data_IF_220857757272
#
_entry.id   IF_220857757272
#
_cell.length_a   1.000
_cell.length_b   1.000
_cell.length_c   1.000
_cell.angle_alpha   90.00
_cell.angle_beta   90.00
_cell.angle_gamma   90.00
#
_symmetry.space_group_name_H-M   'P 1'
#
loop_
_entity.id
_entity.type
_entity.pdbx_description
1 polymer ?
#
# COMPACT_ATOMS: atom_id res chain seq x y z
N UNK A 1 11.10 -3.22 -12.89
CA UNK A 1 11.66 -1.66 -12.87
C UNK A 1 10.68 -1.08 -12.13
N UNK A 2 9.29 -0.53 -12.98
CA UNK A 2 8.72 0.58 -12.43
C UNK A 2 8.23 0.61 -11.35
N UNK A 3 8.18 -0.63 -10.58
CA UNK A 3 7.85 -0.73 -9.02
C UNK A 3 8.54 -0.30 -7.98
N UNK A 4 10.26 -0.75 -8.27
CA UNK A 4 11.15 -0.47 -7.93
C UNK A 4 11.50 0.96 -7.80
N UNK A 5 11.03 1.88 -9.07
CA UNK A 5 11.12 3.24 -9.15
C UNK A 5 9.90 4.06 -8.27
N UNK A 6 8.65 3.45 -8.19
CA UNK A 6 7.93 4.07 -6.98
C UNK A 6 8.34 3.94 -6.08
N UNK A 7 9.08 2.68 -5.30
CA UNK A 7 9.29 2.27 -4.04
C UNK A 7 10.67 3.44 -3.23
N UNK A 8 11.21 3.90 -4.87
CA UNK A 8 12.49 4.82 -3.92
C UNK A 8 11.56 5.99 -3.98
N UNK A 9 11.05 6.44 -4.83
CA UNK A 9 10.11 7.96 -4.56
C UNK A 9 9.51 7.71 -3.52
N UNK A 10 8.77 6.82 -3.40
CA UNK A 10 7.71 6.51 -2.21
C UNK A 10 7.75 5.33 -1.72
N UNK A 11 8.87 5.53 -0.59
CA UNK A 11 9.18 4.18 0.10
C UNK A 11 8.40 3.57 1.05
N UNK A 12 7.94 2.41 1.34
CA UNK A 12 7.56 2.13 2.38
C UNK A 12 7.95 2.01 3.62
N UNK A 13 7.14 1.41 4.68
CA UNK A 13 7.04 1.78 5.81
C UNK A 13 8.65 0.88 6.14
N UNK A 14 9.48 1.81 7.47
CA UNK A 14 10.08 1.27 8.04
C UNK A 14 10.54 0.29 8.77
N UNK A 15 11.19 -0.24 9.42
CA UNK A 15 10.93 -1.50 10.18
C UNK A 15 10.25 -0.77 11.83
N UNK A 16 10.34 0.43 12.22
CA UNK A 16 9.97 0.89 13.18
C UNK A 16 8.65 1.36 13.07
N UNK A 17 8.59 1.86 12.48
CA UNK A 17 6.83 2.36 12.02
C UNK A 17 5.96 1.21 11.54
N UNK A 18 6.22 0.19 10.99
CA UNK A 18 5.54 -1.20 10.99
C UNK A 18 5.60 -1.67 12.58
N UNK A 19 6.73 -2.18 13.40
CA UNK A 19 6.36 -1.74 14.59
C UNK A 19 5.33 -1.10 15.28
N UNK A 20 5.46 0.48 15.25
CA UNK A 20 4.49 1.34 15.57
C UNK A 20 3.22 0.84 15.21
N UNK A 21 2.93 0.34 13.94
CA UNK A 21 1.56 -0.04 13.58
C UNK A 21 0.81 -0.89 14.05
N UNK A 22 1.56 -2.57 14.15
CA UNK A 22 1.19 -3.31 14.98
C UNK A 22 0.70 -3.29 15.99
N UNK A 23 1.64 -2.07 16.97
CA UNK A 23 1.27 -1.93 18.65
C UNK A 23 0.01 -1.19 18.34
N UNK A 24 0.20 -0.12 17.38
CA UNK A 24 -1.03 0.66 17.65
C UNK A 24 -2.83 0.11 17.18
N UNK A 25 -2.33 -1.23 16.24
CA UNK A 25 -3.71 -2.12 16.05
C UNK A 25 -4.01 -3.59 16.92
N UNK A 26 -2.90 -3.21 17.80
CA UNK A 26 -3.02 -4.34 18.83
C UNK A 26 -2.87 -5.53 18.74
N UNK A 27 -2.08 -5.42 17.33
CA UNK A 27 -2.04 -6.80 16.58
C UNK A 27 -3.05 -7.71 15.87
N UNK A 28 -4.03 -6.32 15.76
CA UNK A 28 -5.64 -6.74 15.17
C UNK A 28 -6.00 -6.16 13.84
N UNK A 29 -7.17 -7.05 13.23
CA UNK A 29 -6.95 -6.28 12.25
C UNK A 29 -7.93 -5.35 12.61
N UNK A 30 -7.78 -3.90 11.41
CA UNK A 30 -8.73 -2.85 11.44
C UNK A 30 -10.12 -2.67 11.48
N UNK A 31 -10.25 -3.86 10.53
CA UNK A 31 -11.50 -3.58 10.09
C UNK A 31 -12.25 -4.93 10.54
N UNK A 32 -11.61 -6.16 11.34
CA UNK A 32 -12.63 -7.01 11.37
C UNK A 32 -12.44 -7.23 12.87
N UNK A 33 -10.99 -7.03 13.82
CA UNK A 33 -11.03 -7.18 15.00
C UNK A 33 -9.93 -8.41 15.27
N UNK A 34 -10.34 -9.03 14.45
CA UNK A 34 -9.36 -10.63 14.26
C UNK A 34 -7.88 -10.39 14.70
N UNK A 35 -6.99 -10.88 15.52
CA UNK A 35 -5.84 -11.13 16.26
C UNK A 35 -5.28 -11.56 15.28
N UNK A 36 -3.98 -11.16 14.85
CA UNK A 36 -3.11 -11.56 14.23
C UNK A 36 -2.21 -11.87 14.41
N UNK A 37 -1.32 -13.13 14.29
CA UNK A 37 0.03 -13.30 15.33
C UNK A 37 1.02 -12.82 14.02
N UNK A 38 2.11 -12.25 14.52
CA UNK A 38 3.05 -11.43 13.69
C UNK A 38 3.63 -12.28 13.38
N UNK A 39 3.97 -13.39 13.92
CA UNK A 39 5.23 -14.70 13.38
C UNK A 39 4.32 -15.13 11.99
N UNK A 40 3.32 -15.32 11.96
CA UNK A 40 2.34 -15.87 10.54
C UNK A 40 1.87 -15.16 9.87
N UNK A 41 2.14 -15.35 8.49
CA UNK A 41 1.94 -14.41 7.32
C UNK A 41 0.59 -14.62 6.67
N UNK A 42 0.08 -14.29 7.93
CA UNK A 42 -1.72 -14.10 7.75
C UNK A 42 -2.01 -12.34 7.71
N UNK A 43 -1.07 -11.35 8.23
CA UNK A 43 -0.62 -10.19 8.61
C UNK A 43 -0.45 -9.29 7.13
N UNK A 44 -1.09 -8.51 6.81
CA UNK A 44 -0.58 -7.26 5.91
C UNK A 44 -0.62 -5.97 6.12
N UNK A 45 0.39 -5.41 5.78
CA UNK A 45 0.12 -3.90 5.95
C UNK A 45 -1.13 -3.23 4.70
N UNK A 46 -1.79 -3.08 4.84
CA UNK A 46 -3.04 -2.44 3.32
C UNK A 46 -3.23 -0.83 3.44
N UNK A 47 -3.07 -0.59 2.11
CA UNK A 47 -3.75 0.43 2.15
C UNK A 47 -5.14 1.02 1.87
N UNK A 48 -4.94 1.97 2.52
CA UNK A 48 -6.46 2.52 2.99
C UNK A 48 -7.00 3.12 1.57
N UNK A 49 -6.34 3.61 0.43
CA UNK A 49 -6.59 4.59 -0.59
C UNK A 49 -5.67 3.72 -1.80
N UNK A 50 -5.95 3.24 -2.94
CA UNK A 50 -4.92 2.68 -3.79
C UNK A 50 -4.03 3.66 -4.12
N UNK A 51 -4.35 4.87 -4.48
CA UNK A 51 -3.57 5.83 -5.01
C UNK A 51 -2.49 6.92 -3.37
N UNK A 52 -2.84 6.41 -2.14
CA UNK A 52 -2.67 7.07 -1.47
C UNK A 52 -0.80 7.66 -0.47
N UNK A 53 -0.19 6.57 -1.90
CA UNK A 53 1.01 6.66 -1.48
C UNK A 53 1.56 4.91 -0.82
N UNK A 54 2.51 5.21 -0.25
CA UNK A 54 2.97 3.56 0.90
C UNK A 54 4.04 4.58 2.01
N UNK A 55 3.76 5.90 2.11
CA UNK A 55 3.35 6.21 3.71
C UNK A 55 2.53 5.52 4.58
N UNK A 56 3.03 5.78 6.22
CA UNK A 56 1.92 5.43 6.99
C UNK A 56 0.90 5.87 7.53
N UNK A 57 0.41 7.06 6.78
CA UNK A 57 -1.13 7.47 6.80
C UNK A 57 -1.81 6.96 6.04
N UNK A 58 -1.69 5.98 4.98
CA UNK A 58 -2.06 4.83 4.28
C UNK A 58 -1.94 3.27 4.03
N UNK A 59 -1.55 3.21 5.33
CA UNK A 59 -1.47 1.85 5.95
C UNK A 59 -2.31 1.40 7.26
N UNK A 60 -3.03 0.47 7.59
CA UNK A 60 -3.66 -0.37 8.30
C UNK A 60 -3.07 -1.52 8.59
N UNK A 61 -3.46 -2.21 9.57
CA UNK A 61 -2.94 -3.90 9.80
C UNK A 61 -4.29 -4.33 9.36
N UNK A 62 -4.08 -5.32 8.52
CA UNK A 62 -5.30 -6.13 8.14
C UNK A 62 -4.89 -7.65 8.27
N UNK A 63 -6.14 -8.39 8.03
CA UNK A 63 -6.00 -9.86 8.06
C UNK A 63 -6.16 -10.47 6.61
N UNK A 64 -5.61 -11.44 6.26
CA UNK A 64 -5.79 -12.00 4.80
C UNK A 64 -6.41 -12.16 4.44
N UNK A 65 -7.76 -12.50 4.51
CA UNK A 65 -9.17 -12.37 4.63
C UNK A 65 -9.98 -10.87 4.08
N UNK A 66 -9.56 -9.94 5.37
CA UNK A 66 -10.14 -8.53 4.69
C UNK A 66 -9.32 -7.97 3.38
N UNK A 67 -7.97 -7.73 3.89
CA UNK A 67 -7.06 -7.59 2.87
C UNK A 67 -6.96 -7.94 1.16
N UNK A 68 -7.24 -9.17 1.09
CA UNK A 68 -7.13 -9.91 0.11
C UNK A 68 -8.20 -10.72 -0.66
N UNK A 69 -9.04 -10.91 0.01
CA UNK A 69 -10.52 -11.13 -0.70
C UNK A 69 -11.68 -10.61 -0.32
N UNK A 70 -11.56 -10.27 0.49
CA UNK A 70 -12.60 -8.86 0.55
C UNK A 70 -12.94 -7.84 0.45
N UNK A 71 -12.00 -6.65 1.03
CA UNK A 71 -11.84 -5.33 0.82
C UNK A 71 -11.40 -5.10 -0.69
N UNK A 72 -10.34 -5.59 -1.02
CA UNK A 72 -9.56 -5.42 -2.59
C UNK A 72 -9.57 -3.84 -2.76
N UNK A 73 -10.41 -3.52 -3.86
CA UNK A 73 -9.98 -2.01 -4.30
C UNK A 73 -11.23 -0.99 -3.68
N UNK A 74 -11.67 -2.17 -2.99
CA UNK A 74 -13.02 -0.57 -2.01
C UNK A 74 -12.77 0.50 -1.24
N UNK A 75 -13.62 1.34 -1.64
CA UNK A 75 -13.02 2.25 -0.34
C UNK A 75 -12.94 1.93 0.80
N UNK A 76 -12.48 2.32 1.74
CA UNK A 76 -12.23 1.26 3.48
C UNK A 76 -13.21 1.72 4.23
N UNK A 77 -13.90 2.72 3.88
CA UNK A 77 -15.06 3.65 5.03
C UNK A 77 -16.36 2.23 4.33
N UNK A 78 -16.51 2.30 3.12
CA UNK A 78 -17.48 1.85 2.42
C UNK A 78 -17.90 0.13 3.06
N UNK A 79 -16.73 -0.39 2.89
CA UNK A 79 -16.18 -1.92 3.45
C UNK A 79 -16.29 -1.89 4.94
N UNK A 80 -15.59 -1.19 5.89
CA UNK A 80 -16.23 -1.14 6.73
C UNK A 80 -17.47 -1.01 7.42
N UNK A 81 -18.47 -0.10 6.37
CA UNK A 81 -20.07 -0.07 6.56
C UNK A 81 -20.56 -1.88 6.60
N UNK A 82 -20.37 -2.19 5.43
CA UNK A 82 -20.60 -3.30 5.31
C UNK A 82 -19.76 -4.73 6.24
N UNK A 83 -18.96 -4.58 6.73
CA UNK A 83 -18.08 -5.53 7.52
C UNK A 83 -18.23 -5.51 8.92
N UNK A 84 -18.64 -4.13 9.35
CA UNK A 84 -19.39 -4.25 10.46
C UNK A 84 -20.75 -3.31 10.58
N UNK A 85 -21.78 -4.47 11.01
CA UNK A 85 -22.88 -3.63 11.02
C UNK A 85 -23.28 -2.75 12.25
N UNK A 86 -22.34 -3.26 13.38
CA UNK A 86 -22.80 -2.54 14.57
C UNK A 86 -21.82 -1.23 14.35
N UNK A 87 -23.13 -0.06 14.81
CA UNK A 87 -22.58 1.12 14.46
C UNK A 87 -21.65 1.75 15.53
N UNK A 88 -21.36 1.32 16.90
CA UNK A 88 -20.65 1.64 18.23
C UNK A 88 -19.31 1.06 17.45
N UNK A 89 -19.02 -0.31 17.32
CA UNK A 89 -17.81 -0.43 17.14
C UNK A 89 -17.53 -0.38 15.49
N UNK A 90 -18.38 -0.31 14.96
CA UNK A 90 -17.58 0.51 13.57
C UNK A 90 -17.16 2.01 14.02
N UNK A 91 -17.90 2.72 14.75
CA UNK A 91 -17.13 3.60 14.71
C UNK A 91 -15.84 3.82 15.50
N UNK A 92 -15.59 3.03 16.22
CA UNK A 92 -14.30 2.62 17.43
C UNK A 92 -13.48 2.34 16.56
N UNK A 93 -13.73 1.47 15.46
CA UNK A 93 -12.26 1.49 14.48
C UNK A 93 -12.23 1.94 13.39
N UNK A 94 -13.22 3.16 12.78
CA UNK A 94 -12.97 4.37 12.11
C UNK A 94 -12.22 5.59 12.97
N UNK A 95 -12.31 5.46 14.08
CA UNK A 95 -11.70 6.48 14.72
C UNK A 95 -10.46 5.76 15.11
N UNK A 96 -10.14 4.63 15.43
CA UNK A 96 -8.63 3.81 15.87
C UNK A 96 -7.74 4.31 13.98
N UNK A 97 -8.60 4.06 12.72
CA UNK A 97 -7.69 4.13 11.71
C UNK A 97 -7.60 5.78 11.66
N UNK A 98 -8.42 6.68 12.30
CA UNK A 98 -8.15 8.03 11.92
C UNK A 98 -6.98 8.62 12.53
N UNK A 99 -7.14 7.63 14.03
CA UNK A 99 -6.28 8.40 15.03
C UNK A 99 -4.45 7.87 14.45
N UNK A 100 -4.17 6.80 14.07
CA UNK A 100 -3.33 6.63 13.43
C UNK A 100 -3.01 6.92 11.88
N UNK A 101 -3.82 7.69 11.13
CA UNK A 101 -3.54 8.72 9.90
C UNK A 101 -3.09 9.83 10.54
N UNK A 102 -3.82 10.82 10.83
CA UNK A 102 -3.85 11.84 12.13
C UNK A 102 -2.19 12.26 12.45
N UNK A 103 -1.42 10.96 13.34
CA UNK A 103 -0.03 10.94 13.95
C UNK A 103 0.97 11.09 12.95
N UNK A 104 0.44 10.77 11.65
CA UNK A 104 1.30 10.87 10.30
C UNK A 104 1.11 11.84 9.26
N UNK A 105 1.17 12.67 9.21
CA UNK A 105 1.37 14.14 8.12
C UNK A 105 1.37 13.48 7.11
N UNK A 106 1.10 14.11 5.88
CA UNK A 106 1.25 13.79 4.44
C UNK A 106 2.62 14.00 4.23
N UNK A 107 3.11 13.36 3.67
CA UNK A 107 4.45 13.68 3.09
C UNK A 107 4.15 14.97 1.95
N UNK A 108 4.94 15.45 1.81
CA UNK A 108 4.95 17.22 1.22
C UNK A 108 4.39 16.01 -0.53
N UNK A 109 4.05 16.93 -1.20
CA UNK A 109 3.26 16.38 -2.43
C UNK A 109 4.05 16.99 -3.40
N UNK A 110 4.97 18.09 -2.87
CA UNK A 110 5.87 18.74 -3.91
C UNK A 110 7.35 17.64 -4.40
N UNK A 111 7.02 17.45 -5.37
CA UNK A 111 8.36 16.08 -5.45
C UNK A 111 9.16 17.64 -6.19
N UNK A 112 10.49 17.40 -5.39
CA UNK A 112 11.77 18.16 -5.55
C UNK A 112 12.19 17.79 -7.00
N UNK A 113 11.78 19.16 -8.11
CA UNK A 113 12.35 19.43 -9.66
C UNK A 113 13.36 18.40 -9.80
N UNK A 114 14.35 18.03 -9.26
CA UNK A 114 15.61 16.84 -9.47
C UNK A 114 15.13 15.80 -9.28
N UNK A 115 14.21 14.99 -8.68
CA UNK A 115 13.69 13.78 -8.41
C UNK A 115 12.24 13.69 -9.26
N UNK A 116 11.81 14.76 -9.88
CA UNK A 116 10.83 14.36 -10.86
C UNK A 116 11.48 14.41 -12.13
N UNK A 117 12.69 15.04 -12.71
CA UNK A 117 13.52 14.67 -13.70
C UNK A 117 14.21 13.77 -14.06
N UNK A 118 14.97 12.97 -12.46
CA UNK A 118 14.88 11.61 -12.55
C UNK A 118 14.30 10.55 -12.68
N UNK A 119 13.14 10.84 -12.43
CA UNK A 119 12.12 9.61 -12.39
C UNK A 119 11.95 9.33 -13.89
N UNK A 120 11.67 10.50 -14.58
CA UNK A 120 10.95 11.10 -15.84
C UNK A 120 12.41 9.79 -16.99
N UNK A 121 13.79 10.45 -16.89
CA UNK A 121 14.60 10.09 -17.43
C UNK A 121 14.47 8.07 -17.34
N UNK A 122 14.63 7.89 -15.97
CA UNK A 122 13.82 6.39 -15.87
C UNK A 122 13.25 5.38 -16.21
N UNK A 123 11.87 6.07 -16.50
CA UNK A 123 10.91 5.91 -16.74
C UNK A 123 11.26 5.42 -18.81
N UNK A 124 12.01 6.84 -19.08
CA UNK A 124 12.48 6.44 -20.41
C UNK A 124 12.98 5.55 -20.54
N UNK A 125 14.16 4.90 -20.31
CA UNK A 125 14.78 3.88 -20.01
C UNK A 125 14.07 2.74 -19.82
N UNK A 126 12.82 2.31 -19.37
CA UNK A 126 12.78 1.49 -19.18
C UNK A 126 11.93 1.41 -20.39
N UNK A 127 11.14 2.28 -21.07
CA UNK A 127 10.02 2.28 -22.28
C UNK A 127 11.49 1.51 -23.53
N UNK A 128 12.51 2.00 -23.13
CA UNK A 128 13.26 1.66 -24.34
C UNK A 128 13.77 0.45 -24.25
N UNK A 129 14.15 -0.09 -22.96
CA UNK A 129 14.82 -1.50 -22.79
C UNK A 129 13.41 -2.19 -23.24
N UNK A 130 12.19 -2.24 -22.68
CA UNK A 130 10.59 -3.07 -23.30
C UNK A 130 10.73 -2.81 -24.75
N UNK A 131 11.04 -1.97 -25.31
CA UNK A 131 11.04 -2.03 -26.75
C UNK A 131 11.65 -2.78 -27.54
N UNK A 132 13.24 -2.97 -26.94
CA UNK A 132 14.33 -3.49 -27.29
C UNK A 132 13.69 -5.02 -27.09
N UNK A 133 13.81 -5.51 -25.64
CA UNK A 133 12.87 -6.63 -25.49
C UNK A 133 12.12 -7.25 -26.71
N UNK A 134 11.25 -6.50 -26.67
CA UNK A 134 9.81 -6.63 -28.42
C UNK A 134 10.46 -6.94 -29.34
N UNK A 135 11.43 -6.01 -29.86
CA UNK A 135 11.84 -6.44 -30.86
C UNK A 135 12.94 -7.83 -30.78
N UNK A 136 13.49 -7.97 -30.05
CA UNK A 136 14.20 -9.34 -29.57
C UNK A 136 13.12 -10.50 -29.79
N UNK A 137 12.73 -10.93 -29.26
CA UNK A 137 11.35 -11.35 -29.77
C UNK A 137 10.72 -11.80 -30.19
N UNK A 138 10.62 -11.07 -31.17
CA UNK A 138 10.03 -11.03 -32.60
C UNK A 138 10.99 -11.44 -33.25
N UNK A 139 12.65 -11.02 -33.33
CA UNK A 139 13.49 -11.34 -34.09
C UNK A 139 13.70 -12.78 -33.94
N UNK A 140 13.77 -13.45 -32.81
CA UNK A 140 13.96 -14.91 -32.30
C UNK A 140 12.38 -15.59 -32.88
N UNK A 141 11.45 -15.34 -33.08
CA UNK A 141 10.20 -16.07 -33.71
C UNK A 141 10.54 -15.87 -34.90
N UNK A 142 10.70 -15.22 -35.82
CA UNK A 142 11.23 -15.19 -37.20
C UNK A 142 12.55 -16.03 -37.51
N UNK A 143 13.02 -16.08 -36.49
CA UNK A 143 14.38 -17.33 -36.78
C UNK A 143 14.32 -18.72 -36.05
N UNK A 144 12.96 -19.16 -36.07
CA UNK A 144 12.68 -20.71 -35.90
C UNK A 144 12.05 -20.86 -36.88
#
# INVERSE_FOLDING_TARGET
MRRTLSEIVDPCLTPALEDALWRHFDASCAYCAVHIDRASRTGHLDHLESGGGNGPMNRVLACARCNGDEKRDQPWRAFLQDKCPDDVERRRRIERIEAWVTQHPARDPAMHPAVKAALLDAEHIINEFHAACTRLREAVKKSV
#
